data_IF_502963406838
#
_entry.id   IF_502963406838
#
_cell.length_a   1.000
_cell.length_b   1.000
_cell.length_c   1.000
_cell.angle_alpha   90.00
_cell.angle_beta   90.00
_cell.angle_gamma   90.00
#
_symmetry.space_group_name_H-M   'P 1'
#
loop_
_entity.id
_entity.type
_entity.pdbx_description
1 polymer ?
#
# COMPACT_ATOMS: atom_id res chain seq x y z
N UNK A 1 0.53 -17.05 34.77
CA UNK A 1 1.09 -17.46 33.94
C UNK A 1 0.80 -16.64 32.46
N UNK A 2 1.00 -15.51 32.21
CA UNK A 2 0.44 -14.73 30.97
C UNK A 2 1.64 -15.06 29.76
N UNK A 3 0.97 -16.11 28.86
CA UNK A 3 2.15 -16.28 27.56
C UNK A 3 1.98 -15.06 26.90
N UNK A 4 3.62 -14.40 26.89
CA UNK A 4 3.72 -13.83 26.02
C UNK A 4 3.11 -14.16 24.23
N UNK A 5 2.09 -14.01 23.56
CA UNK A 5 2.14 -14.39 22.46
C UNK A 5 3.36 -13.84 21.39
N UNK A 6 3.82 -14.68 20.56
CA UNK A 6 5.59 -14.40 20.14
C UNK A 6 4.53 -13.47 18.75
N UNK A 7 5.44 -12.26 18.80
CA UNK A 7 4.90 -10.96 17.68
C UNK A 7 5.16 -11.30 16.27
N UNK A 8 5.36 -13.20 16.03
CA UNK A 8 5.50 -13.39 14.81
C UNK A 8 3.79 -14.40 14.37
N UNK A 9 3.11 -14.38 15.39
CA UNK A 9 2.17 -15.05 15.17
C UNK A 9 0.51 -13.84 15.44
N UNK A 10 0.85 -12.93 15.30
CA UNK A 10 -0.41 -11.36 15.40
C UNK A 10 -0.65 -11.06 13.47
N UNK A 11 -1.88 -11.43 13.20
CA UNK A 11 -2.20 -10.65 11.46
C UNK A 11 -1.53 -8.82 11.28
N UNK A 12 -1.13 -8.67 10.69
CA UNK A 12 -1.48 -7.24 10.12
C UNK A 12 -2.57 -6.86 10.41
N UNK A 13 -2.34 -5.43 11.11
CA UNK A 13 -3.11 -3.92 11.14
C UNK A 13 -4.19 -3.75 9.87
N UNK A 14 -4.78 -3.31 10.24
CA UNK A 14 -5.82 -3.12 9.16
C UNK A 14 -5.95 -1.64 9.26
N UNK A 15 -6.19 -0.51 7.83
CA UNK A 15 -7.06 0.15 7.76
C UNK A 15 -7.76 0.59 6.68
N UNK A 16 -8.84 1.43 7.03
CA UNK A 16 -10.12 1.58 6.04
C UNK A 16 -10.13 2.50 5.72
N UNK A 17 -10.59 3.27 4.44
CA UNK A 17 -10.81 4.61 4.11
C UNK A 17 -12.03 4.25 3.25
N UNK A 18 -13.30 5.36 3.83
CA UNK A 18 -14.52 5.52 3.40
C UNK A 18 -14.52 6.25 1.57
N UNK A 19 -15.93 6.67 1.86
CA UNK A 19 -15.71 6.87 0.41
C UNK A 19 -15.84 8.86 0.37
N UNK A 20 -15.36 9.73 0.89
CA UNK A 20 -14.64 10.57 1.01
C UNK A 20 -13.59 11.11 -0.17
N UNK A 21 -14.06 12.30 -0.68
CA UNK A 21 -13.60 12.82 -1.69
C UNK A 21 -12.04 12.34 -1.92
N UNK A 22 -10.91 11.86 -2.98
CA UNK A 22 -9.80 12.04 -3.23
C UNK A 22 -9.21 13.23 -3.14
N UNK A 23 -7.94 13.48 -2.83
CA UNK A 23 -7.55 14.81 -3.15
C UNK A 23 -6.47 14.98 -4.54
N UNK A 24 -7.35 15.80 -5.50
CA UNK A 24 -6.37 16.24 -6.79
C UNK A 24 -4.84 15.35 -6.96
N UNK A 25 -4.39 14.48 -8.38
CA UNK A 25 -3.37 14.02 -8.25
C UNK A 25 -2.70 14.67 -8.96
N UNK A 26 -1.92 15.49 -8.23
CA UNK A 26 -0.94 16.44 -8.50
C UNK A 26 0.67 16.19 -8.44
N UNK A 27 1.47 15.63 -9.36
CA UNK A 27 2.75 15.27 -8.94
C UNK A 27 3.50 15.90 -8.58
N UNK A 28 4.86 15.62 -7.70
CA UNK A 28 5.63 16.51 -7.58
C UNK A 28 6.62 17.20 -9.14
N UNK A 29 7.32 17.92 -9.47
CA UNK A 29 8.30 18.31 -10.86
C UNK A 29 9.01 17.25 -10.74
N UNK A 30 9.39 16.87 -11.62
CA UNK A 30 10.26 15.65 -11.97
C UNK A 30 9.62 14.61 -11.72
N UNK A 31 8.60 14.16 -11.44
CA UNK A 31 7.68 13.06 -11.06
C UNK A 31 6.92 12.70 -12.11
N UNK A 32 6.92 11.34 -12.51
CA UNK A 32 6.19 10.81 -13.46
C UNK A 32 5.33 9.37 -13.08
N UNK A 33 3.73 9.29 -13.60
CA UNK A 33 2.82 8.51 -13.13
C UNK A 33 3.27 7.28 -14.60
N UNK A 34 3.60 6.26 -14.36
CA UNK A 34 3.47 5.33 -15.30
C UNK A 34 2.56 4.03 -15.21
N UNK A 35 1.92 3.30 -16.10
CA UNK A 35 1.32 2.13 -15.63
C UNK A 35 1.92 1.00 -15.96
N UNK A 36 1.64 -0.60 -15.21
CA UNK A 36 2.68 -1.26 -15.65
C UNK A 36 2.89 -1.69 -17.07
N UNK A 37 3.41 -2.25 -17.73
CA UNK A 37 3.56 -2.83 -18.85
C UNK A 37 4.46 -4.33 -18.82
N UNK A 38 4.42 -5.27 -19.33
CA UNK A 38 5.38 -6.55 -19.51
C UNK A 38 6.48 -6.66 -19.78
N UNK A 39 6.90 -5.39 -21.25
CA UNK A 39 8.36 -5.17 -21.21
C UNK A 39 9.36 -5.20 -20.37
N UNK A 40 8.63 -4.23 -18.71
CA UNK A 40 9.61 -3.56 -18.08
C UNK A 40 8.97 -3.73 -16.75
N UNK A 41 7.35 -3.65 -17.23
CA UNK A 41 7.05 -4.11 -15.19
C UNK A 41 7.49 -5.22 -14.17
N UNK A 42 7.33 -6.23 -14.46
CA UNK A 42 7.83 -7.25 -13.89
C UNK A 42 9.56 -7.21 -12.98
N UNK A 43 10.16 -6.79 -13.51
CA UNK A 43 11.73 -6.39 -13.37
C UNK A 43 11.72 -5.32 -12.51
N UNK A 44 11.18 -4.55 -12.79
CA UNK A 44 10.64 -2.99 -11.92
C UNK A 44 9.78 -3.21 -10.21
N UNK A 45 8.75 -4.20 -10.73
CA UNK A 45 8.13 -4.41 -9.46
C UNK A 45 8.87 -5.06 -8.80
N UNK A 46 9.52 -6.34 -9.25
CA UNK A 46 10.78 -7.02 -8.19
C UNK A 46 11.48 -6.40 -7.59
N UNK A 47 12.18 -5.31 -8.00
CA UNK A 47 13.64 -4.58 -8.02
C UNK A 47 13.15 -3.77 -6.97
N UNK A 48 11.79 -2.96 -6.93
CA UNK A 48 11.27 -2.39 -5.91
C UNK A 48 10.75 -2.50 -4.61
N UNK A 49 10.16 -4.30 -4.52
CA UNK A 49 9.42 -4.47 -3.82
C UNK A 49 10.39 -5.44 -3.00
N UNK A 50 11.20 -6.41 -3.78
CA UNK A 50 11.77 -7.04 -2.99
C UNK A 50 13.08 -5.82 -2.28
N UNK A 51 13.73 -5.19 -2.81
CA UNK A 51 14.68 -4.18 -2.72
C UNK A 51 13.82 -3.36 -0.74
N UNK A 52 12.82 -2.66 -0.97
CA UNK A 52 12.18 -2.20 0.41
C UNK A 52 11.70 -3.26 1.36
N UNK A 53 11.12 -4.57 0.92
CA UNK A 53 11.07 -5.55 1.96
C UNK A 53 11.77 -6.14 2.34
N UNK A 54 13.22 -6.35 1.77
CA UNK A 54 14.33 -7.30 1.94
C UNK A 54 13.91 -8.77 1.79
N UNK A 55 12.87 -8.89 0.75
CA UNK A 55 12.72 -10.57 0.24
C UNK A 55 13.24 -10.62 -1.41
N UNK A 56 12.86 -11.70 -1.17
CA UNK A 56 13.19 -12.34 -2.76
C UNK A 56 11.53 -12.55 -3.50
N UNK A 57 10.86 -11.91 -3.80
CA UNK A 57 9.50 -12.43 -4.32
C UNK A 57 9.17 -12.51 -6.05
N UNK A 58 8.85 -13.50 -6.55
CA UNK A 58 8.74 -13.65 -7.59
C UNK A 58 7.60 -12.77 -8.15
N UNK A 59 7.67 -11.69 -8.95
CA UNK A 59 6.40 -10.67 -9.89
C UNK A 59 4.97 -12.00 -10.26
N UNK A 60 5.50 -13.23 -11.00
CA UNK A 60 4.79 -14.24 -11.61
C UNK A 60 4.35 -15.27 -11.01
N UNK A 61 4.70 -15.36 -9.27
CA UNK A 61 4.41 -16.01 -8.29
C UNK A 61 3.48 -15.29 -7.78
N UNK A 62 3.42 -13.73 -7.44
CA UNK A 62 2.68 -13.06 -6.42
C UNK A 62 1.53 -11.91 -6.69
N UNK A 63 2.20 -11.93 -8.40
CA UNK A 63 0.97 -10.90 -8.62
C UNK A 63 -0.08 -11.49 -9.52
N UNK A 64 1.09 -11.91 -10.71
CA UNK A 64 0.16 -12.39 -12.14
C UNK A 64 -0.39 -13.58 -11.57
N UNK A 65 -0.31 -14.82 -10.87
CA UNK A 65 -1.36 -15.53 -11.02
C UNK A 65 -2.15 -15.31 -10.27
N UNK A 66 -2.40 -13.91 -9.47
CA UNK A 66 -3.68 -13.79 -8.85
C UNK A 66 -4.74 -13.62 -9.53
N UNK A 67 -5.75 -14.12 -9.61
CA UNK A 67 -7.41 -13.51 -10.44
C UNK A 67 -7.47 -11.58 -10.53
N UNK A 68 -7.14 -11.16 -9.59
CA UNK A 68 -7.07 -10.04 -9.67
C UNK A 68 -6.43 -9.00 -10.30
N UNK A 69 -5.39 -9.23 -10.76
CA UNK A 69 -4.29 -9.39 -12.00
C UNK A 69 -4.93 -8.42 -12.62
N UNK A 70 -4.36 -6.92 -13.17
CA UNK A 70 -4.71 -6.36 -14.15
C UNK A 70 -3.47 -4.96 -14.49
N UNK A 71 -2.71 -5.57 -15.75
CA UNK A 71 -1.92 -4.43 -15.80
C UNK A 71 -2.08 -2.83 -15.25
N UNK A 72 -3.85 -2.64 -15.55
CA UNK A 72 -3.93 -0.81 -15.57
C UNK A 72 -4.10 -0.66 -13.77
N UNK A 73 -4.24 -1.88 -12.97
CA UNK A 73 -3.78 -1.72 -11.18
C UNK A 73 -2.82 -1.24 -10.93
N UNK A 74 -1.48 -1.95 -11.82
CA UNK A 74 -0.16 -1.68 -11.12
C UNK A 74 0.34 -0.36 -11.77
N UNK A 75 0.74 0.50 -10.20
CA UNK A 75 1.44 2.07 -10.36
C UNK A 75 2.84 2.25 -10.18
N UNK A 76 3.24 2.91 -11.19
CA UNK A 76 4.92 3.22 -10.74
C UNK A 76 5.13 4.58 -10.66
N UNK A 77 5.55 5.48 -9.96
CA UNK A 77 6.32 6.43 -10.00
C UNK A 77 7.82 6.50 -10.54
N UNK A 78 8.04 7.38 -11.29
CA UNK A 78 9.52 7.31 -11.98
C UNK A 78 9.99 8.60 -11.58
N UNK A 79 11.19 8.87 -11.40
CA UNK A 79 12.09 9.58 -11.29
C UNK A 79 13.25 9.98 -12.88
N UNK A 80 13.58 10.65 -13.32
CA UNK A 80 14.45 10.55 -14.67
C UNK A 80 14.57 9.25 -15.59
N UNK A 81 13.09 9.11 -15.56
CA UNK A 81 12.82 7.90 -16.54
C UNK A 81 13.01 6.57 -15.52
N UNK A 82 13.15 6.81 -14.44
CA UNK A 82 13.56 5.38 -13.72
C UNK A 82 12.66 4.94 -12.52
N UNK A 83 11.72 3.95 -12.37
CA UNK A 83 10.77 3.80 -11.58
C UNK A 83 11.29 3.84 -10.22
N UNK A 84 11.12 4.34 -9.44
CA UNK A 84 11.70 4.87 -8.10
C UNK A 84 10.58 3.88 -6.84
N UNK A 85 8.99 4.22 -7.22
CA UNK A 85 8.50 3.60 -6.10
C UNK A 85 7.01 2.70 -6.97
N UNK A 86 6.47 2.07 -6.46
CA UNK A 86 5.69 0.73 -6.79
C UNK A 86 3.83 0.82 -5.92
N UNK A 87 3.28 0.48 -6.91
CA UNK A 87 1.81 0.24 -5.50
C UNK A 87 0.93 -0.27 -5.92
N UNK A 88 0.05 -1.85 -5.68
CA UNK A 88 -1.48 -2.20 -6.72
C UNK A 88 -2.55 -1.53 -6.01
N UNK A 89 -3.42 -1.48 -6.89
CA UNK A 89 -4.93 -1.20 -6.49
C UNK A 89 -5.89 -2.44 -7.06
N UNK A 90 -5.21 -3.48 -5.59
CA UNK A 90 -5.89 -4.65 -5.63
C UNK A 90 -7.26 -4.82 -5.48
N UNK A 91 -7.54 -6.06 -5.54
CA UNK A 91 -8.68 -6.56 -4.97
C UNK A 91 -8.66 -7.95 -4.30
N UNK A 92 -9.41 -8.43 -3.21
CA UNK A 92 -9.18 -9.63 -2.67
C UNK A 92 -10.90 -9.92 -2.52
N UNK A 93 -11.45 -11.25 -2.47
CA UNK A 93 -12.24 -11.78 -2.08
C UNK A 93 -13.28 -12.13 -1.12
N UNK A 94 -11.96 -12.01 0.17
CA UNK A 94 -12.11 -11.60 1.26
C UNK A 94 -13.03 -10.60 1.97
N UNK A 95 -12.77 -9.23 0.65
CA UNK A 95 -13.71 -8.39 1.27
C UNK A 95 -14.60 -8.03 0.32
N UNK A 96 -15.96 -7.38 0.74
CA UNK A 96 -16.94 -7.00 0.27
C UNK A 96 -16.77 -6.39 -0.76
N UNK A 97 -17.71 -6.37 -1.89
CA UNK A 97 -17.81 -6.19 -3.76
C UNK A 97 -17.92 -4.57 -3.06
N UNK A 98 -17.37 -3.53 -4.08
CA UNK A 98 -17.01 -2.32 -3.76
C UNK A 98 -15.88 -1.70 -2.98
N UNK A 99 -14.69 -2.60 -2.74
CA UNK A 99 -13.85 -2.72 -1.63
C UNK A 99 -12.46 -2.83 -2.50
N UNK A 100 -11.74 -1.63 -2.88
CA UNK A 100 -10.56 -1.78 -2.97
C UNK A 100 -9.37 -2.43 -2.04
N UNK A 101 -8.27 -2.71 -2.65
CA UNK A 101 -6.81 -3.29 -1.68
C UNK A 101 -5.61 -2.30 -1.91
N UNK A 102 -5.31 -1.78 -0.72
CA UNK A 102 -4.00 -1.06 -1.46
C UNK A 102 -2.68 -2.15 -1.39
N UNK A 103 -2.16 -2.40 -2.32
CA UNK A 103 -1.37 -3.90 -2.34
C UNK A 103 -0.06 -3.58 -2.68
N UNK A 104 1.41 -3.93 -2.04
CA UNK A 104 2.88 -3.72 -2.18
C UNK A 104 3.24 -2.42 -2.56
N UNK A 105 2.89 -1.58 -1.64
CA UNK A 105 3.48 -0.06 -1.36
C UNK A 105 4.89 -0.33 -1.47
N UNK A 106 5.81 -0.09 -2.06
CA UNK A 106 7.16 0.31 -1.67
C UNK A 106 7.74 1.23 -2.37
N UNK A 107 9.20 1.95 -1.63
CA UNK A 107 9.42 3.11 -2.23
C UNK A 107 10.67 2.83 -2.50
N UNK A 108 11.58 2.84 -3.41
CA UNK A 108 13.46 2.47 -3.54
C UNK A 108 14.12 3.45 -2.19
N UNK A 109 14.52 2.96 -1.00
CA UNK A 109 15.82 3.90 -0.06
C UNK A 109 16.03 5.05 -0.88
N UNK A 110 16.80 5.25 -1.89
CA UNK A 110 17.27 6.23 -2.04
C UNK A 110 16.28 7.09 -2.76
N UNK A 111 14.55 7.09 -2.87
CA UNK A 111 13.66 8.14 -2.93
C UNK A 111 13.14 8.06 -2.11
N UNK A 112 13.35 7.87 -0.40
CA UNK A 112 12.24 8.24 0.80
C UNK A 112 12.44 9.38 0.80
N UNK A 113 10.98 9.84 2.07
CA UNK A 113 11.52 11.27 2.50
C UNK A 113 10.88 12.57 1.21
N UNK A 114 10.81 11.84 -0.01
CA UNK A 114 9.90 12.74 -0.81
C UNK A 114 8.39 12.61 -1.08
N UNK A 115 7.92 12.05 -0.01
CA UNK A 115 6.42 11.82 0.23
C UNK A 115 6.20 10.74 -1.26
N UNK A 116 6.86 10.30 -2.38
CA UNK A 116 6.55 9.43 -3.35
C UNK A 116 5.52 7.86 -2.64
N UNK A 117 5.87 7.61 -1.85
CA UNK A 117 4.25 6.98 -0.83
C UNK A 117 3.20 7.31 -1.16
N UNK A 118 3.32 8.44 -0.47
CA UNK A 118 1.45 9.22 -0.72
C UNK A 118 1.12 9.69 -1.76
N UNK A 119 2.30 9.65 -2.97
CA UNK A 119 1.27 9.95 -4.76
C UNK A 119 1.33 8.85 -5.17
N UNK A 120 1.91 7.67 -5.26
CA UNK A 120 1.99 6.28 -5.46
C UNK A 120 0.65 5.76 -4.95
N UNK A 121 0.03 5.81 -3.58
CA UNK A 121 -1.44 5.35 -3.00
C UNK A 121 -2.20 5.99 -3.41
N UNK A 122 -1.92 7.64 -3.65
CA UNK A 122 -3.14 8.40 -3.58
C UNK A 122 -3.80 8.17 -5.39
N UNK A 123 -2.52 8.00 -6.14
CA UNK A 123 -2.90 7.24 -7.99
C UNK A 123 -3.49 5.86 -8.14
N UNK A 124 -3.23 5.26 -6.73
CA UNK A 124 -3.65 3.58 -6.47
C UNK A 124 -4.94 3.61 -6.03
N UNK A 125 -5.92 4.93 -5.43
CA UNK A 125 -7.06 5.15 -4.98
C UNK A 125 -7.69 6.06 -6.05
N UNK A 126 -7.40 6.28 -6.47
CA UNK A 126 -7.96 7.13 -8.24
C UNK A 126 -8.07 5.75 -8.59
N UNK A 127 -7.25 4.80 -8.63
CA UNK A 127 -7.81 3.48 -9.96
C UNK A 127 -8.64 2.97 -9.53
N UNK A 128 -8.94 2.86 -8.23
CA UNK A 128 -9.92 2.40 -7.09
C UNK A 128 -11.21 2.66 -7.94
N UNK A 129 -11.32 3.86 -7.79
CA UNK A 129 -12.06 4.99 -8.01
C UNK A 129 -13.09 4.89 -9.17
N UNK A 130 -11.71 5.15 -10.01
CA UNK A 130 -12.14 4.58 -11.97
C UNK A 130 -13.19 2.71 -11.73
N UNK A 131 -12.56 1.94 -11.02
CA UNK A 131 -13.53 0.89 -11.28
C UNK A 131 -14.35 0.67 -10.29
N UNK A 132 -15.07 1.47 -9.76
CA UNK A 132 -16.36 1.54 -8.82
C UNK A 132 -15.80 1.67 -7.50
N UNK A 133 -14.81 0.87 -6.88
CA UNK A 133 -14.15 0.80 -5.81
C UNK A 133 -14.61 2.12 -4.66
N UNK A 134 -15.76 2.22 -3.70
CA UNK A 134 -16.06 3.23 -2.82
C UNK A 134 -15.59 3.33 -1.36
N UNK A 135 -14.97 2.29 -1.73
CA UNK A 135 -13.80 1.64 -0.17
C UNK A 135 -12.66 1.48 -0.80
N UNK A 136 -11.83 1.61 0.10
CA UNK A 136 -10.60 1.16 0.23
C UNK A 136 -9.82 0.46 1.63
N UNK A 137 -9.14 -0.38 1.33
CA UNK A 137 -8.50 -1.22 2.53
C UNK A 137 -7.11 -1.22 2.53
N UNK A 138 -6.14 -1.78 3.60
CA UNK A 138 -4.83 -2.17 3.03
C UNK A 138 -4.52 -3.02 4.94
N UNK A 139 -3.91 -3.61 4.36
CA UNK A 139 -2.81 -4.23 5.89
C UNK A 139 -1.55 -4.30 5.88
N UNK A 140 -0.90 -3.78 7.24
CA UNK A 140 0.23 -3.11 7.57
C UNK A 140 1.08 -3.84 8.93
N UNK A 141 2.37 -3.56 9.23
CA UNK A 141 2.86 -3.65 10.46
C UNK A 141 2.99 -2.89 11.46
N UNK A 142 3.19 -3.15 12.61
CA UNK A 142 2.82 -1.95 13.88
C UNK A 142 3.88 -1.16 13.53
N UNK A 143 4.96 -1.76 13.24
CA UNK A 143 6.47 -1.21 12.90
C UNK A 143 6.78 0.38 12.00
N UNK A 144 6.07 -0.32 10.88
CA UNK A 144 5.71 0.71 9.53
C UNK A 144 5.79 2.05 9.79
N UNK A 145 5.45 3.09 10.74
CA UNK A 145 5.32 3.82 10.86
C UNK A 145 5.16 4.96 10.13
N UNK A 146 5.77 5.11 9.28
CA UNK A 146 6.33 6.00 8.01
C UNK A 146 4.63 5.84 6.90
N UNK A 147 4.73 4.73 6.64
CA UNK A 147 3.59 4.61 5.76
C UNK A 147 2.14 4.45 6.37
N UNK A 148 2.13 3.97 7.88
CA UNK A 148 1.06 4.59 8.68
C UNK A 148 0.46 6.19 8.69
N UNK A 149 1.49 7.00 9.04
CA UNK A 149 1.55 8.43 8.42
C UNK A 149 1.09 8.51 6.91
N UNK A 150 1.75 8.27 6.37
CA UNK A 150 1.27 8.68 5.06
C UNK A 150 -0.56 8.08 4.63
N UNK A 151 -0.55 6.65 5.09
CA UNK A 151 -2.17 6.46 5.30
C UNK A 151 -2.88 7.18 6.04
N UNK A 152 -2.53 7.45 7.09
CA UNK A 152 -3.81 8.50 7.67
C UNK A 152 -3.71 10.23 7.39
N UNK A 153 -2.86 10.34 6.15
CA UNK A 153 -2.86 11.70 5.38
C UNK A 153 -3.82 11.13 4.66
N UNK A 154 -3.97 10.33 3.88
CA UNK A 154 -4.36 9.71 2.95
C UNK A 154 -5.99 9.60 3.51
N UNK A 155 -6.38 10.06 4.61
CA UNK A 155 -7.80 9.49 4.95
C UNK A 155 -8.00 7.93 5.64
N UNK A 156 -7.31 7.23 5.70
CA UNK A 156 -7.52 6.19 6.55
C UNK A 156 -7.42 5.96 7.72
N UNK A 157 -8.23 5.50 8.31
CA UNK A 157 -8.14 5.23 9.65
C UNK A 157 -8.04 3.69 10.18
N UNK A 158 -7.70 3.40 11.59
CA UNK A 158 -7.86 2.06 12.37
C UNK A 158 -8.93 0.89 12.17
N UNK A 159 -8.70 0.18 11.75
CA UNK A 159 -9.45 -1.07 11.89
C UNK A 159 -9.88 -1.41 13.54
N UNK A 160 -10.09 -1.10 14.11
CA UNK A 160 -10.41 -1.40 15.63
C UNK A 160 -10.78 -2.67 16.40
N UNK A 161 -12.07 -3.51 15.00
CA UNK A 161 -13.27 -4.12 15.59
C UNK A 161 -12.44 -5.82 15.04
N UNK A 162 -11.66 -5.93 13.37
CA UNK A 162 -11.53 -6.85 13.00
C UNK A 162 -10.51 -8.26 14.02
N UNK A 163 -10.12 -7.54 14.58
CA UNK A 163 -9.43 -8.60 15.44
C UNK A 163 -9.42 -8.07 17.03
N UNK A 164 -9.13 -8.95 18.42
CA UNK A 164 -9.66 -8.67 19.37
C UNK A 164 -7.92 -8.35 19.76
N UNK A 165 -6.88 -8.35 19.12
CA UNK A 165 -5.62 -7.47 19.59
C UNK A 165 -5.51 -6.26 18.93
N UNK A 166 -6.24 -5.46 18.47
CA UNK A 166 -6.01 -4.25 17.36
C UNK A 166 -6.11 -2.93 18.36
N UNK A 167 -7.11 -2.74 19.24
CA UNK A 167 -7.41 -1.86 19.96
C UNK A 167 -6.04 -1.36 20.79
N UNK A 168 -5.63 -2.67 21.16
CA UNK A 168 -4.21 -2.24 22.33
C UNK A 168 -3.34 -2.14 21.50
N UNK A 169 -3.00 -2.43 19.76
CA UNK A 169 -2.03 -2.24 18.97
C UNK A 169 -2.09 -1.11 18.46
N UNK A 170 -2.82 -0.36 17.92
CA UNK A 170 -3.28 1.21 17.21
C UNK A 170 -2.87 2.08 18.41
N UNK A 171 -3.50 1.96 19.97
CA UNK A 171 -2.98 2.66 20.96
C UNK A 171 -1.33 2.69 20.95
N UNK A 172 -0.48 1.55 20.89
CA UNK A 172 0.82 1.64 20.65
C UNK A 172 1.20 2.55 19.76
N UNK A 173 0.77 1.87 18.64
CA UNK A 173 0.84 2.77 16.99
C UNK A 173 0.84 4.26 17.36
N UNK A 174 -0.41 4.41 18.19
CA UNK A 174 -0.66 5.98 17.94
C UNK A 174 0.33 6.67 18.80
N UNK A 175 0.48 5.91 19.56
CA UNK A 175 1.75 6.92 20.43
C UNK A 175 2.82 7.00 20.38
N UNK A 176 3.61 6.04 19.41
CA UNK A 176 5.15 6.28 18.98
C UNK A 176 4.88 7.05 18.06
N UNK A 177 3.73 7.62 16.88
CA UNK A 177 3.46 8.31 16.02
C UNK A 177 3.61 9.52 16.07
N UNK A 178 5.26 10.39 16.24
CA UNK A 178 5.19 11.83 16.62
C UNK A 178 4.56 12.45 15.01
N UNK A 179 3.13 13.56 15.54
CA UNK A 179 2.58 14.08 14.69
C UNK A 179 3.37 15.43 14.29
#
# INVERSE_FOLDING_TARGET
MRTSANKQDLPSVIMRRGPQPLPLLELPPGVGLRVFEEAWGPAAWEHAVNTAFERSMSFDEVMRAEPAFRPERILFLEQEGSPVAVAAAWQRDKWPPGTGYLHYVAVLPGARGQSLGYWVCLACLHQMRREGNILALLETQDERLPAIKTYFKLGFSPDLTSHESYPARWEKILAQLRW
#
